data_IF_246565753153
#
_entry.id   IF_246565753153
#
_cell.length_a   1.000
_cell.length_b   1.000
_cell.length_c   1.000
_cell.angle_alpha   90.00
_cell.angle_beta   90.00
_cell.angle_gamma   90.00
#
_symmetry.space_group_name_H-M   'P 1'
#
loop_
_entity.id
_entity.type
_entity.pdbx_description
1 polymer ?
#
# COMPACT_ATOMS: atom_id res chain seq x y z
N UNK A 1 52.34 53.77 8.78
CA UNK A 1 53.03 53.20 9.86
C UNK A 1 52.66 51.96 10.57
N UNK A 2 52.84 50.89 10.03
CA UNK A 2 53.83 49.71 10.78
C UNK A 2 52.69 48.77 11.70
N UNK A 3 52.14 47.65 10.95
CA UNK A 3 52.50 46.31 11.49
C UNK A 3 52.25 46.15 12.97
N UNK A 4 51.41 44.68 12.97
CA UNK A 4 51.60 43.78 14.01
C UNK A 4 51.35 42.75 13.57
N UNK A 5 51.90 41.26 13.43
CA UNK A 5 51.59 40.17 13.19
C UNK A 5 51.13 39.10 14.25
N UNK A 6 50.58 38.59 13.81
CA UNK A 6 50.36 36.76 15.20
C UNK A 6 49.36 35.71 13.99
N UNK A 7 50.28 35.29 12.92
CA UNK A 7 50.39 33.59 13.33
C UNK A 7 49.21 33.00 14.01
N UNK A 8 48.77 32.06 13.25
CA UNK A 8 48.16 30.65 13.62
C UNK A 8 48.17 29.70 12.91
N UNK A 9 48.80 28.62 13.03
CA UNK A 9 49.43 27.57 12.65
C UNK A 9 48.46 26.15 12.10
N UNK A 10 48.55 25.36 11.22
CA UNK A 10 48.02 24.25 10.49
C UNK A 10 47.53 23.26 11.93
N UNK A 11 46.00 22.61 10.97
CA UNK A 11 46.39 21.10 11.77
C UNK A 11 45.33 20.51 10.42
N UNK A 12 45.94 20.07 9.18
CA UNK A 12 45.51 19.23 8.50
C UNK A 12 45.54 17.88 9.10
N UNK A 13 44.33 17.25 9.05
CA UNK A 13 44.03 15.95 9.63
C UNK A 13 44.15 15.22 8.13
N UNK A 14 44.78 14.50 8.48
CA UNK A 14 45.42 13.18 7.83
C UNK A 14 44.63 12.17 7.83
N UNK A 15 44.39 11.68 6.37
CA UNK A 15 43.52 10.13 6.46
C UNK A 15 44.63 8.86 6.64
N UNK A 16 43.61 7.86 7.24
CA UNK A 16 44.58 6.65 7.50
C UNK A 16 44.71 6.01 6.25
N UNK A 17 46.23 5.44 6.51
CA UNK A 17 47.06 4.96 5.49
C UNK A 17 46.75 2.90 5.33
N UNK A 18 45.89 2.45 4.35
CA UNK A 18 45.10 1.67 3.79
C UNK A 18 47.14 0.44 3.82
N UNK A 19 47.63 -0.04 4.65
CA UNK A 19 48.73 -0.82 4.40
C UNK A 19 48.35 -2.05 4.46
N UNK A 20 48.82 -2.72 3.10
CA UNK A 20 48.81 -4.08 2.22
C UNK A 20 49.81 -5.20 3.34
N UNK A 21 49.01 -6.11 3.38
CA UNK A 21 50.15 -7.34 3.55
C UNK A 21 48.96 -8.31 3.21
N UNK A 22 49.86 -9.55 2.27
CA UNK A 22 49.26 -10.72 1.61
C UNK A 22 50.60 -11.61 2.60
N UNK A 23 49.74 -12.62 2.93
CA UNK A 23 50.52 -14.34 2.61
C UNK A 23 49.09 -15.50 2.44
N UNK A 24 49.23 -16.34 1.06
CA UNK A 24 49.38 -17.45 0.91
C UNK A 24 49.09 -18.58 2.43
N UNK A 25 47.92 -19.39 1.41
CA UNK A 25 48.33 -20.93 1.65
C UNK A 25 47.77 -21.67 2.98
N UNK A 26 46.42 -22.12 3.06
CA UNK A 26 46.27 -23.42 3.22
C UNK A 26 45.12 -23.89 2.87
N UNK A 27 45.11 -25.08 2.32
CA UNK A 27 44.53 -25.83 1.44
C UNK A 27 43.29 -26.58 2.93
N UNK A 28 42.38 -27.11 2.93
CA UNK A 28 41.62 -28.00 3.46
C UNK A 28 40.46 -28.13 3.01
N UNK A 29 40.63 -29.13 2.16
CA UNK A 29 39.41 -30.61 1.29
C UNK A 29 39.04 -31.14 2.25
N UNK A 30 37.86 -31.56 2.28
CA UNK A 30 36.98 -32.36 3.00
C UNK A 30 35.97 -31.72 4.01
N UNK A 31 34.68 -31.07 3.02
CA UNK A 31 33.12 -31.41 3.56
C UNK A 31 32.21 -31.89 2.21
N UNK A 32 32.78 -32.56 1.19
CA UNK A 32 32.09 -33.17 0.35
C UNK A 32 31.66 -34.07 0.42
N UNK A 33 31.62 -34.97 2.01
CA UNK A 33 30.95 -35.99 1.92
C UNK A 33 29.60 -36.65 2.48
N UNK A 34 28.81 -35.43 2.98
CA UNK A 34 27.51 -35.68 3.55
C UNK A 34 26.12 -35.23 2.38
N UNK A 35 26.44 -34.94 1.13
CA UNK A 35 25.38 -34.87 0.77
C UNK A 35 24.52 -35.54 -0.38
N UNK A 36 25.86 -37.05 -0.48
CA UNK A 36 25.05 -38.01 -1.27
C UNK A 36 24.29 -39.17 -0.57
N UNK A 37 24.31 -39.45 0.33
CA UNK A 37 23.69 -40.37 1.35
C UNK A 37 22.09 -39.83 1.81
N UNK A 38 21.67 -38.61 1.77
CA UNK A 38 20.44 -38.49 2.00
C UNK A 38 19.61 -38.15 0.53
N UNK A 39 19.76 -38.57 -0.68
CA UNK A 39 19.42 -38.73 -1.80
C UNK A 39 18.47 -39.62 -2.17
N UNK A 40 18.30 -41.04 -1.26
CA UNK A 40 17.74 -42.26 -1.90
C UNK A 40 16.51 -43.28 -0.66
N UNK A 41 16.36 -42.32 -0.02
CA UNK A 41 14.69 -42.40 0.83
C UNK A 41 13.48 -41.75 0.76
N UNK A 42 13.18 -41.39 -0.54
CA UNK A 42 11.62 -40.65 -0.82
C UNK A 42 11.14 -41.26 -2.02
N UNK A 43 10.38 -42.18 -2.05
CA UNK A 43 8.74 -42.18 -2.86
C UNK A 43 8.19 -43.50 -2.08
N UNK A 44 7.38 -44.29 -1.99
CA UNK A 44 5.67 -43.47 -2.04
C UNK A 44 4.76 -43.62 -1.06
N UNK A 45 3.47 -42.79 -0.19
CA UNK A 45 2.81 -43.93 0.28
C UNK A 45 1.80 -42.61 0.41
N UNK A 46 0.73 -42.36 -0.60
CA UNK A 46 -0.12 -42.02 -0.84
C UNK A 46 -1.47 -42.50 0.46
N UNK A 47 -1.57 -42.01 1.06
CA UNK A 47 -3.40 -42.61 1.38
C UNK A 47 -4.21 -41.25 2.05
N UNK A 48 -5.14 -40.76 1.51
CA UNK A 48 -6.70 -40.18 2.15
C UNK A 48 -6.63 -38.98 2.72
N UNK A 49 -7.14 -38.04 1.47
CA UNK A 49 -8.13 -37.51 1.28
C UNK A 49 -9.24 -37.79 2.63
N UNK A 50 -9.63 -37.14 3.14
CA UNK A 50 -11.00 -36.89 4.26
C UNK A 50 -11.09 -35.75 4.32
N UNK A 51 -12.20 -35.06 3.75
CA UNK A 51 -13.24 -33.71 4.03
C UNK A 51 -13.09 -33.60 5.27
N UNK A 52 -13.12 -32.79 5.98
CA UNK A 52 -13.41 -32.33 7.39
C UNK A 52 -13.94 -30.56 6.87
N UNK A 53 -15.45 -30.75 7.35
CA UNK A 53 -15.93 -29.49 7.11
C UNK A 53 -15.98 -28.95 9.30
N UNK A 54 -16.12 -27.85 9.33
CA UNK A 54 -16.07 -27.31 10.48
C UNK A 54 -17.44 -27.14 10.72
N UNK A 55 -17.85 -28.13 11.79
CA UNK A 55 -19.12 -28.09 12.24
C UNK A 55 -19.26 -26.61 13.02
N UNK A 56 -20.19 -26.23 12.60
CA UNK A 56 -20.91 -24.93 13.46
C UNK A 56 -21.58 -25.41 14.02
N UNK A 57 -21.60 -25.18 15.26
CA UNK A 57 -21.99 -25.15 16.89
C UNK A 57 -23.09 -24.22 16.68
N UNK A 58 -24.15 -24.68 16.76
CA UNK A 58 -25.64 -24.73 17.91
C UNK A 58 -25.93 -23.31 18.06
N UNK A 59 -26.20 -22.16 16.73
CA UNK A 59 -26.87 -20.82 16.90
C UNK A 59 -28.75 -21.75 17.18
N UNK A 60 -28.73 -22.00 18.37
CA UNK A 60 -30.95 -22.56 18.27
C UNK A 60 -31.36 -21.17 17.66
N UNK A 61 -31.71 -20.96 16.47
CA UNK A 61 -32.96 -20.02 15.77
C UNK A 61 -34.38 -21.02 16.83
N UNK A 62 -34.62 -19.78 17.86
CA UNK A 62 -36.04 -20.09 18.22
C UNK A 62 -36.84 -19.37 17.45
N UNK A 63 -37.83 -20.33 16.75
CA UNK A 63 -38.57 -19.84 15.88
C UNK A 63 -39.99 -20.05 17.39
N UNK A 64 -40.27 -18.96 17.14
CA UNK A 64 -41.58 -18.50 17.18
C UNK A 64 -42.01 -19.21 18.53
N UNK A 65 -42.63 -18.66 19.63
CA UNK A 65 -43.95 -18.56 20.01
C UNK A 65 -44.03 -17.25 20.78
N UNK A 66 -45.34 -16.64 19.85
CA UNK A 66 -46.19 -16.16 19.75
C UNK A 66 -47.37 -16.35 20.30
N UNK A 67 -47.76 -15.76 21.83
CA UNK A 67 -48.76 -15.54 22.61
C UNK A 67 -48.60 -13.96 23.32
N UNK A 68 -50.15 -13.43 23.82
CA UNK A 68 -49.97 -11.87 23.85
C UNK A 68 -49.56 -11.53 24.82
N UNK A 69 -48.86 -10.35 25.20
CA UNK A 69 -49.49 -9.71 26.81
C UNK A 69 -48.72 -8.03 26.49
N UNK A 70 -49.55 -7.84 26.81
CA UNK A 70 -49.72 -5.98 27.27
C UNK A 70 -48.95 -4.77 25.98
N UNK A 71 -49.80 -4.52 24.87
CA UNK A 71 -49.76 -3.37 24.83
C UNK A 71 -49.73 -2.09 26.49
N UNK A 72 -48.43 -2.09 26.45
CA UNK A 72 -48.55 -0.85 27.45
C UNK A 72 -48.74 0.56 26.47
N UNK A 73 -49.81 1.13 26.13
CA UNK A 73 -50.82 2.46 26.35
C UNK A 73 -49.61 3.01 26.02
N UNK A 74 -49.19 3.37 24.66
CA UNK A 74 -48.59 4.75 24.09
C UNK A 74 -49.32 5.65 24.29
N UNK A 75 -48.97 6.61 25.00
CA UNK A 75 -49.85 7.79 25.29
C UNK A 75 -49.46 8.31 24.21
N UNK A 76 -50.26 9.18 23.29
CA UNK A 76 -50.07 9.74 21.85
C UNK A 76 -49.05 10.86 21.93
N UNK A 77 -47.81 10.11 21.45
CA UNK A 77 -46.74 11.47 21.04
C UNK A 77 -47.31 12.55 20.78
N UNK A 78 -46.71 13.69 21.66
CA UNK A 78 -47.30 14.80 21.36
C UNK A 78 -46.90 15.33 19.85
N UNK A 79 -47.80 16.14 19.19
CA UNK A 79 -47.69 16.05 17.50
C UNK A 79 -46.32 16.93 17.27
N UNK A 80 -45.90 18.13 18.25
CA UNK A 80 -44.06 18.65 17.96
C UNK A 80 -43.27 17.44 18.10
N UNK A 81 -43.49 16.18 18.70
CA UNK A 81 -42.48 15.26 18.95
C UNK A 81 -42.25 14.24 17.72
N UNK A 82 -42.96 14.26 16.83
CA UNK A 82 -43.46 13.69 15.87
C UNK A 82 -42.80 14.51 14.94
N UNK A 83 -43.25 15.68 14.47
CA UNK A 83 -42.48 16.75 13.68
C UNK A 83 -40.83 16.66 13.94
N UNK A 84 -40.73 16.94 15.17
CA UNK A 84 -38.96 17.13 15.16
C UNK A 84 -38.32 15.88 14.88
N UNK A 85 -38.71 14.20 15.27
CA UNK A 85 -38.53 13.47 14.53
C UNK A 85 -38.78 13.34 13.32
N UNK A 86 -39.31 13.58 12.71
CA UNK A 86 -39.71 13.68 11.34
C UNK A 86 -38.72 14.77 10.56
N UNK A 87 -38.68 15.94 10.99
CA UNK A 87 -37.37 16.61 10.78
C UNK A 87 -35.65 16.00 10.66
N UNK A 88 -35.95 15.52 11.97
CA UNK A 88 -34.37 14.81 11.95
C UNK A 88 -34.19 13.89 10.79
N UNK A 89 -34.81 13.01 10.90
CA UNK A 89 -35.20 11.79 9.57
C UNK A 89 -34.94 12.46 8.01
N UNK A 90 -35.35 13.58 7.66
CA UNK A 90 -35.62 14.12 6.38
C UNK A 90 -34.35 14.44 6.43
N UNK A 91 -33.32 14.66 7.30
CA UNK A 91 -32.07 15.79 7.34
C UNK A 91 -30.78 14.94 7.38
N UNK A 92 -31.16 13.43 7.93
CA UNK A 92 -30.31 12.81 7.86
C UNK A 92 -29.98 12.10 6.13
N UNK A 93 -31.66 11.48 6.03
CA UNK A 93 -31.68 11.23 4.43
C UNK A 93 -31.04 12.07 3.37
N UNK A 94 -31.13 13.08 3.84
CA UNK A 94 -30.89 14.35 2.88
C UNK A 94 -29.10 14.67 3.03
N UNK A 95 -28.90 14.66 4.25
CA UNK A 95 -27.44 14.10 4.09
C UNK A 95 -26.40 13.05 3.76
N UNK A 96 -26.59 11.70 4.18
CA UNK A 96 -27.00 10.47 3.65
C UNK A 96 -26.69 10.13 2.22
N UNK A 97 -27.99 10.31 1.40
CA UNK A 97 -27.79 10.65 -0.02
C UNK A 97 -26.97 11.90 -0.94
N UNK A 98 -26.84 13.30 -0.01
CA UNK A 98 -25.80 13.02 -0.97
C UNK A 98 -24.19 13.02 -0.58
N UNK A 99 -23.76 12.65 0.70
CA UNK A 99 -22.46 12.03 0.94
C UNK A 99 -22.59 10.73 0.01
N UNK A 100 -24.00 9.92 -0.69
CA UNK A 100 -23.44 8.79 -1.09
C UNK A 100 -23.68 8.61 -2.61
N UNK A 101 -24.50 10.22 -2.94
CA UNK A 101 -24.48 10.60 -4.69
C UNK A 101 -23.26 11.07 -4.40
N UNK A 102 -22.06 11.39 -4.14
CA UNK A 102 -21.16 11.90 -4.46
C UNK A 102 -20.15 10.23 -4.50
N UNK A 103 -20.19 9.36 -3.47
CA UNK A 103 -19.70 7.77 -3.97
C UNK A 103 -20.19 7.03 -5.13
N UNK A 104 -21.21 7.70 -6.06
CA UNK A 104 -22.07 7.14 -6.77
C UNK A 104 -20.98 7.62 -8.35
N UNK A 105 -20.12 6.89 -9.02
CA UNK A 105 -19.20 7.11 -9.95
C UNK A 105 -20.45 7.95 -11.12
N UNK A 106 -20.14 9.34 -11.19
CA UNK A 106 -20.88 9.90 -11.90
C UNK A 106 -19.68 9.60 -13.71
N UNK A 107 -20.53 9.73 -14.45
CA UNK A 107 -19.65 9.29 -15.87
C UNK A 107 -19.46 10.80 -16.28
N UNK A 108 -18.45 11.48 -15.73
CA UNK A 108 -17.57 12.51 -16.33
C UNK A 108 -16.49 11.32 -15.73
N UNK A 109 -15.30 12.03 -17.08
CA UNK A 109 -14.13 11.10 -17.27
C UNK A 109 -13.73 10.32 -16.10
N UNK A 110 -13.10 9.37 -16.25
CA UNK A 110 -12.64 8.98 -15.19
C UNK A 110 -11.21 8.99 -14.89
N UNK A 111 -10.85 10.32 -13.88
CA UNK A 111 -9.71 10.82 -14.08
C UNK A 111 -8.86 9.61 -12.89
N UNK A 112 -8.03 8.91 -13.55
CA UNK A 112 -6.89 7.57 -12.68
C UNK A 112 -7.65 6.40 -12.68
N UNK A 113 -7.40 5.45 -12.70
CA UNK A 113 -7.32 3.81 -12.80
C UNK A 113 -5.98 2.92 -11.76
N UNK A 114 -6.39 2.37 -11.02
CA UNK A 114 -5.79 1.42 -10.10
C UNK A 114 -5.79 0.04 -10.46
N UNK A 115 -5.20 -0.58 -10.51
CA UNK A 115 -5.21 -2.28 -11.38
C UNK A 115 -4.80 -2.87 -10.01
N UNK A 116 -5.15 -4.15 -9.50
CA UNK A 116 -4.70 -5.07 -8.62
C UNK A 116 -4.60 -6.16 -9.58
N UNK A 117 -2.52 -6.23 -9.48
CA UNK A 117 -1.98 -7.81 -9.93
C UNK A 117 -1.42 -8.22 -9.02
N UNK A 118 -1.84 -8.53 -7.82
CA UNK A 118 -1.39 -9.47 -6.61
C UNK A 118 -2.11 -10.74 -6.68
N UNK A 119 -1.61 -11.65 -5.85
CA UNK A 119 -2.06 -12.83 -6.03
C UNK A 119 -2.14 -13.37 -4.51
N UNK A 120 -1.39 -13.21 -3.48
CA UNK A 120 -1.14 -13.89 -2.29
C UNK A 120 -2.02 -13.12 -1.14
N UNK A 121 -2.40 -13.44 0.06
CA UNK A 121 -3.28 -12.83 0.87
C UNK A 121 -1.85 -11.86 1.22
N UNK A 122 -0.75 -11.75 1.07
CA UNK A 122 0.41 -10.43 1.64
C UNK A 122 -0.18 -9.27 0.82
N UNK A 123 -0.24 -9.57 -0.30
CA UNK A 123 -0.20 -8.79 -1.59
C UNK A 123 -1.86 -8.08 -1.80
N UNK A 124 -2.42 -9.06 -1.50
CA UNK A 124 -3.95 -8.00 -1.56
C UNK A 124 -4.16 -7.73 0.10
N UNK A 125 -3.71 -7.68 1.23
CA UNK A 125 -3.48 -6.95 2.26
C UNK A 125 -2.74 -5.96 2.21
N UNK A 126 -1.43 -5.64 1.33
CA UNK A 126 -1.29 -4.35 1.23
C UNK A 126 -2.10 -3.70 0.01
N UNK A 127 -2.60 -4.29 -0.98
CA UNK A 127 -3.59 -3.51 -2.05
C UNK A 127 -4.82 -2.96 -1.66
N UNK A 128 -5.17 -3.75 -0.50
CA UNK A 128 -6.30 -2.96 0.35
C UNK A 128 -5.89 -1.81 1.21
N UNK A 129 -5.02 -1.65 1.83
CA UNK A 129 -4.18 -0.30 2.71
C UNK A 129 -3.78 0.37 1.49
N UNK A 130 -3.35 0.59 0.11
CA UNK A 130 -2.43 0.98 -0.76
C UNK A 130 -4.08 1.86 -0.99
N UNK A 131 -4.61 1.35 -1.55
CA UNK A 131 -5.96 1.37 -2.31
C UNK A 131 -7.24 1.85 -0.77
N UNK A 132 -7.18 1.91 -0.20
CA UNK A 132 -8.17 2.41 1.08
C UNK A 132 -7.76 3.93 1.30
N UNK A 133 -6.41 4.24 1.42
CA UNK A 133 -5.92 5.46 1.63
C UNK A 133 -5.41 6.50 0.88
N UNK A 134 -5.79 5.86 -0.96
CA UNK A 134 -5.54 6.52 -2.34
C UNK A 134 -6.34 7.77 -2.70
N UNK A 135 -6.08 8.82 -2.66
CA UNK A 135 -6.40 10.01 -2.71
C UNK A 135 -6.08 10.63 -3.42
N UNK A 136 -6.18 10.64 -4.60
CA UNK A 136 -5.19 11.30 -5.55
C UNK A 136 -5.90 13.11 -5.86
N UNK A 137 -5.34 13.97 -5.84
CA UNK A 137 -5.23 15.00 -5.98
C UNK A 137 -6.43 15.40 -7.32
N UNK A 138 -7.31 15.95 -7.52
CA UNK A 138 -8.51 16.07 -8.45
C UNK A 138 -7.91 17.05 -9.82
N UNK A 139 -6.48 16.85 -9.60
CA UNK A 139 -6.34 18.00 -10.83
C UNK A 139 -5.09 16.75 -11.31
N UNK A 140 -4.93 16.15 -11.54
CA UNK A 140 -4.01 15.22 -11.87
C UNK A 140 -4.73 14.44 -12.75
N UNK A 141 -4.04 14.73 -14.76
CA UNK A 141 -5.16 14.02 -15.38
C UNK A 141 -5.11 12.58 -15.47
N UNK A 142 -5.38 12.01 -16.81
CA UNK A 142 -5.72 10.50 -17.00
C UNK A 142 -4.27 10.13 -16.38
N UNK A 143 -4.40 8.70 -15.28
CA UNK A 143 -2.94 8.05 -14.96
C UNK A 143 -3.44 6.79 -15.13
N UNK A 144 -2.65 5.76 -15.04
CA UNK A 144 -2.87 4.35 -14.39
C UNK A 144 -1.51 3.80 -13.69
N UNK A 145 -2.44 3.24 -12.26
CA UNK A 145 -1.58 2.75 -11.24
C UNK A 145 -1.17 1.15 -11.02
N UNK A 146 -0.45 0.74 -11.48
CA UNK A 146 -0.48 -0.83 -11.46
C UNK A 146 0.40 -1.23 -10.07
N UNK A 147 -0.37 -1.99 -9.31
CA UNK A 147 0.27 -2.82 -8.00
C UNK A 147 0.41 -4.26 -8.06
N UNK A 148 1.95 -4.55 -8.75
CA UNK A 148 2.01 -5.89 -9.06
C UNK A 148 3.02 -6.50 -7.78
N UNK A 149 2.30 -7.66 -7.75
CA UNK A 149 2.95 -9.10 -7.17
C UNK A 149 4.30 -9.58 -8.00
N UNK A 150 5.52 -10.07 -7.27
CA UNK A 150 6.56 -11.07 -7.70
C UNK A 150 6.86 -12.01 -6.90
N UNK A 151 6.89 -12.83 -7.24
CA UNK A 151 7.47 -13.92 -6.39
C UNK A 151 8.70 -13.73 -5.48
N UNK A 152 8.65 -13.76 -4.04
CA UNK A 152 9.77 -13.38 -3.06
C UNK A 152 10.60 -14.43 -2.48
N UNK A 153 11.46 -14.01 -2.13
CA UNK A 153 12.30 -15.27 -1.63
C UNK A 153 11.93 -15.51 -0.11
N UNK A 154 11.81 -17.25 0.06
CA UNK A 154 11.31 -17.48 1.01
C UNK A 154 9.75 -17.57 1.80
N UNK A 155 9.53 -16.81 2.80
CA UNK A 155 8.11 -16.53 3.25
C UNK A 155 8.06 -14.93 3.30
N UNK A 156 8.58 -14.19 2.27
CA UNK A 156 8.04 -12.81 1.63
C UNK A 156 7.73 -12.78 0.43
N UNK A 157 6.94 -11.59 0.11
CA UNK A 157 6.72 -11.93 -1.47
C UNK A 157 7.49 -10.10 -1.85
N UNK A 158 7.35 -9.99 -2.89
CA UNK A 158 7.59 -8.73 -4.18
C UNK A 158 7.04 -8.22 -4.20
N UNK A 159 6.64 -6.64 -4.20
CA UNK A 159 5.52 -5.76 -4.46
C UNK A 159 6.26 -4.67 -5.07
N UNK A 160 5.80 -4.51 -6.14
CA UNK A 160 6.05 -3.07 -7.61
C UNK A 160 5.08 -2.19 -7.85
N UNK A 161 5.05 -1.39 -7.67
CA UNK A 161 4.17 0.07 -7.97
C UNK A 161 4.57 0.77 -8.87
N UNK A 162 3.66 0.46 -10.07
CA UNK A 162 4.04 0.81 -11.24
C UNK A 162 2.68 2.25 -11.76
N UNK A 163 3.49 3.06 -12.15
CA UNK A 163 2.47 4.37 -12.63
C UNK A 163 3.09 5.16 -14.24
N UNK A 164 1.93 4.83 -14.50
CA UNK A 164 2.20 4.74 -16.61
C UNK A 164 3.01 3.80 -17.50
N UNK A 165 2.76 2.76 -17.00
CA UNK A 165 3.77 1.49 -16.94
C UNK A 165 5.59 1.61 -16.65
N UNK A 166 5.32 3.16 -15.76
CA UNK A 166 6.87 3.18 -15.25
C UNK A 166 6.82 2.53 -13.71
N UNK A 167 7.39 1.54 -13.93
CA UNK A 167 8.41 1.09 -12.15
C UNK A 167 8.97 1.73 -11.68
N UNK A 168 7.84 2.14 -10.74
CA UNK A 168 8.90 3.35 -9.08
C UNK A 168 9.74 3.17 -8.13
N UNK A 169 8.96 1.68 -7.52
CA UNK A 169 9.89 1.13 -6.91
C UNK A 169 9.56 -0.43 -6.87
N UNK A 170 9.99 -0.97 -6.02
CA UNK A 170 9.79 -2.46 -5.77
C UNK A 170 10.69 -3.11 -4.43
N UNK A 171 9.36 -3.42 -3.90
CA UNK A 171 9.98 -3.33 -2.40
C UNK A 171 9.39 -5.37 -1.60
N UNK A 172 10.42 -5.58 -0.68
CA UNK A 172 10.14 -7.21 -0.01
C UNK A 172 8.91 -6.79 1.08
N UNK A 173 7.89 -7.57 0.65
CA UNK A 173 6.63 -7.53 2.26
C UNK A 173 7.18 -8.84 2.84
N UNK A 174 7.36 -8.09 4.31
CA UNK A 174 7.05 -9.61 5.18
C UNK A 174 5.62 -9.80 5.55
N UNK A 175 5.31 -10.65 6.27
CA UNK A 175 4.00 -10.97 6.83
C UNK A 175 3.54 -9.87 7.89
N UNK A 176 4.18 -9.09 8.71
CA UNK A 176 3.47 -8.69 9.55
C UNK A 176 2.97 -7.25 8.89
N UNK A 177 1.63 -7.03 9.71
CA UNK A 177 0.76 -6.18 9.03
C UNK A 177 1.27 -4.46 9.04
N UNK A 178 1.92 -4.31 10.48
CA UNK A 178 2.56 -3.10 10.44
C UNK A 178 3.39 -2.56 9.38
N UNK A 179 4.40 -3.77 8.77
CA UNK A 179 5.15 -3.45 7.76
C UNK A 179 4.91 -3.38 6.50
N UNK A 180 3.75 -4.15 6.59
CA UNK A 180 2.40 -3.85 5.04
C UNK A 180 1.93 -2.06 4.64
N UNK A 181 1.49 -1.85 6.47
CA UNK A 181 0.44 -0.71 6.02
C UNK A 181 2.00 0.90 5.66
N UNK A 182 3.22 -0.01 6.79
CA UNK A 182 4.02 1.13 6.57
C UNK A 182 4.59 1.35 4.58
N UNK A 183 4.88 -0.05 4.14
CA UNK A 183 5.07 -0.61 2.57
C UNK A 183 4.12 0.39 1.93
N UNK A 184 2.78 0.30 2.64
CA UNK A 184 1.86 1.08 1.22
C UNK A 184 1.62 1.96 1.55
N UNK A 185 2.15 2.87 2.54
CA UNK A 185 1.72 4.60 2.35
C UNK A 185 3.58 5.04 2.23
N UNK A 186 4.23 4.09 1.91
CA UNK A 186 5.54 4.89 1.34
C UNK A 186 5.39 4.57 -0.15
N UNK A 187 4.71 3.72 -0.61
CA UNK A 187 4.52 3.10 -1.78
C UNK A 187 3.73 3.86 -2.61
N UNK A 188 2.33 4.53 -1.61
CA UNK A 188 1.49 6.03 -1.87
C UNK A 188 2.26 7.01 -2.00
N UNK A 189 3.01 7.31 -1.03
CA UNK A 189 3.47 8.95 -1.16
C UNK A 189 4.38 9.20 -2.53
N UNK A 190 5.84 7.93 -2.74
CA UNK A 190 6.24 7.91 -3.67
C UNK A 190 5.55 8.29 -5.41
N UNK A 191 3.84 7.50 -5.48
CA UNK A 191 3.23 7.50 -6.94
C UNK A 191 2.89 8.97 -6.74
N UNK A 192 2.22 9.48 -5.44
CA UNK A 192 1.79 10.96 -5.68
C UNK A 192 2.78 12.03 -6.05
N UNK A 193 4.26 11.66 -5.92
CA UNK A 193 4.97 12.58 -5.94
C UNK A 193 5.45 12.53 -7.36
N UNK A 194 5.29 11.50 -7.65
CA UNK A 194 5.70 10.96 -9.35
C UNK A 194 4.83 11.78 -9.82
N UNK A 195 3.28 11.48 -9.97
CA UNK A 195 2.42 12.23 -10.74
C UNK A 195 2.31 13.85 -11.06
N UNK A 196 2.92 14.50 -9.57
CA UNK A 196 2.50 15.80 -9.35
C UNK A 196 4.04 16.35 -9.97
N UNK A 197 5.23 15.57 -9.76
CA UNK A 197 6.40 16.18 -10.86
C UNK A 197 5.88 15.78 -12.42
N UNK A 198 5.91 14.46 -12.51
CA UNK A 198 5.35 14.53 -14.30
C UNK A 198 4.25 15.65 -14.70
N UNK A 199 3.35 16.49 -14.21
CA UNK A 199 2.79 16.73 -14.55
C UNK A 199 3.07 18.57 -14.86
N UNK A 200 4.03 18.76 -13.83
CA UNK A 200 4.45 19.65 -13.79
C UNK A 200 5.92 19.87 -14.81
N UNK A 201 6.47 19.16 -15.30
CA UNK A 201 7.43 18.77 -16.33
C UNK A 201 6.67 19.23 -17.73
N UNK A 202 5.66 18.09 -17.69
CA UNK A 202 4.53 18.63 -18.91
C UNK A 202 3.86 20.13 -18.87
N UNK A 203 3.69 20.80 -18.17
CA UNK A 203 3.52 22.09 -18.32
C UNK A 203 4.23 22.58 -18.65
N UNK A 204 6.11 22.45 -18.46
CA UNK A 204 6.82 23.25 -18.47
C UNK A 204 6.80 23.30 -20.00
N UNK A 205 6.94 22.17 -19.85
CA UNK A 205 7.43 21.93 -21.80
C UNK A 205 6.16 22.76 -22.73
N UNK A 206 5.37 22.80 -22.45
CA UNK A 206 3.92 23.06 -23.11
C UNK A 206 4.38 24.66 -23.08
N UNK A 207 4.39 25.40 -22.20
CA UNK A 207 4.82 26.45 -21.88
C UNK A 207 5.78 27.07 -22.76
N UNK A 208 7.02 26.14 -23.20
CA UNK A 208 8.17 26.66 -23.62
C UNK A 208 7.80 26.71 -24.72
N UNK A 209 7.07 25.05 -25.57
CA UNK A 209 6.65 25.00 -26.97
C UNK A 209 5.89 26.35 -26.95
N UNK A 210 5.06 26.90 -26.30
CA UNK A 210 4.17 27.82 -27.13
C UNK A 210 5.07 29.60 -26.84
N UNK A 211 5.99 29.48 -26.69
CA UNK A 211 7.01 30.51 -26.49
C UNK A 211 8.54 30.02 -27.51
N UNK A 212 8.28 29.94 -28.34
CA UNK A 212 9.40 29.42 -29.85
C UNK A 212 10.77 30.65 -29.57
N UNK A 213 10.48 31.97 -28.91
CA UNK A 213 11.10 33.24 -29.28
C UNK A 213 12.45 33.22 -28.30
N UNK A 214 12.98 32.44 -27.68
CA UNK A 214 13.86 32.55 -26.55
C UNK A 214 15.18 32.09 -26.85
N UNK A 215 16.00 32.42 -27.93
CA UNK A 215 16.96 31.78 -29.18
C UNK A 215 17.94 32.17 -27.22
N UNK A 216 18.76 31.71 -27.01
CA UNK A 216 20.12 32.48 -26.12
C UNK A 216 20.95 32.09 -26.66
N UNK A 217 21.42 33.56 -27.32
CA UNK A 217 22.54 33.76 -27.99
C UNK A 217 23.91 34.05 -27.22
#
# INVERSE_FOLDING_TARGET
MSKYKNSCSCTTAQPPRVAKEGLLLRLCTHGCGCLILLLLLSTAALAQSEKRAPIKEGVKSKLADQAPVKEKEAAPLPPKKLEEALRLLLSVASKDSAQNAQRRFRPTEIEGLVIDQTVSKIGHDFYDVFFGQWDPPSDLGDFTVVVREKPGRGNNTLVSVEVNESELLELPLPPRYEDIEAAALYSMSVAVDFLVNSRNISQQLEQTADNPGTEVF
#
